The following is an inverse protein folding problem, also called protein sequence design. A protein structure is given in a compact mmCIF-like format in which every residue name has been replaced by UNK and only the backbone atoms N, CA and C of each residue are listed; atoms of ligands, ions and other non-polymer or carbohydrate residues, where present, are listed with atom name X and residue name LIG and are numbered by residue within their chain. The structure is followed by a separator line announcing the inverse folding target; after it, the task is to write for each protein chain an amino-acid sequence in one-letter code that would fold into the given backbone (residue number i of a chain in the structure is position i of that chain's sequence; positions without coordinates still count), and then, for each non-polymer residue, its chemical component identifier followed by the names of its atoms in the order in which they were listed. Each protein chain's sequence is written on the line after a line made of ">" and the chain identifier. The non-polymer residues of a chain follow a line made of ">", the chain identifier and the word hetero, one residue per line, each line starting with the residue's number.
data_IF_981230134760
#
_entry.id   IF_981230134760
#
_cell.length_a   1.000
_cell.length_b   1.000
_cell.length_c   1.000
_cell.angle_alpha   90.00
_cell.angle_beta   90.00
_cell.angle_gamma   90.00
#
_symmetry.space_group_name_H-M   'P 1'
#
loop_
_entity.id
_entity.type
_entity.pdbx_description
1 polymer ?
#
# COMPACT_ATOMS: atom_id res chain seq x y z
N UNK A 1 43.42 -19.99 4.20
CA UNK A 1 43.64 -18.75 3.40
C UNK A 1 42.08 -18.23 3.18
N UNK A 2 41.72 -16.89 4.01
CA UNK A 2 40.47 -16.45 3.60
C UNK A 2 39.72 -16.15 2.28
N UNK A 3 38.49 -16.41 1.80
CA UNK A 3 37.63 -15.66 1.31
C UNK A 3 36.33 -15.88 1.95
N UNK A 4 35.76 -14.47 2.77
CA UNK A 4 34.55 -14.05 3.56
C UNK A 4 34.26 -13.19 2.08
N UNK A 5 32.62 -13.10 1.74
CA UNK A 5 32.04 -11.98 1.51
C UNK A 5 30.85 -11.88 1.79
N UNK A 6 30.66 -10.96 2.78
CA UNK A 6 29.51 -11.01 3.54
C UNK A 6 28.98 -9.71 2.94
N UNK A 7 28.29 -8.62 1.92
CA UNK A 7 28.09 -7.81 1.30
C UNK A 7 26.55 -7.32 1.28
N UNK A 8 25.68 -8.53 0.99
CA UNK A 8 24.08 -8.94 0.48
C UNK A 8 23.21 -7.72 0.86
N UNK A 9 23.19 -6.81 2.38
CA UNK A 9 23.02 -6.36 2.65
C UNK A 9 22.83 -4.43 2.96
N UNK A 10 24.34 -4.28 2.67
CA UNK A 10 24.75 -3.17 2.69
C UNK A 10 24.57 -2.77 1.02
N UNK A 11 25.33 -3.97 0.38
CA UNK A 11 25.07 -3.14 -1.59
C UNK A 11 23.54 -3.37 -1.59
N UNK A 12 22.59 -3.30 -0.91
CA UNK A 12 21.17 -3.23 -1.36
C UNK A 12 21.03 -1.78 -0.87
N UNK A 13 21.34 -1.30 0.27
CA UNK A 13 21.41 -0.01 1.32
C UNK A 13 22.09 0.68 0.47
N UNK A 14 23.39 0.51 -0.16
CA UNK A 14 24.46 1.53 -1.23
C UNK A 14 23.99 1.60 -2.16
N UNK A 15 23.06 0.66 -2.62
CA UNK A 15 22.28 0.38 -4.23
C UNK A 15 21.16 1.76 -4.21
N UNK A 16 20.13 1.79 -2.97
CA UNK A 16 19.10 2.56 -2.58
C UNK A 16 19.73 3.78 -2.14
N UNK A 17 20.50 4.51 -1.76
CA UNK A 17 21.17 5.50 -1.28
C UNK A 17 21.68 6.07 -2.60
N UNK A 18 22.70 5.41 -3.28
CA UNK A 18 23.11 5.98 -4.83
C UNK A 18 21.97 6.36 -5.70
N UNK A 19 20.66 5.05 -5.53
CA UNK A 19 19.76 5.69 -6.34
C UNK A 19 19.44 6.82 -6.13
N UNK A 20 19.00 7.45 -4.67
CA UNK A 20 18.86 8.73 -4.24
C UNK A 20 19.43 9.71 -4.19
N UNK A 21 20.39 9.55 -4.47
CA UNK A 21 21.78 10.75 -4.07
C UNK A 21 21.62 11.02 -6.04
N UNK A 22 21.84 9.90 -6.76
CA UNK A 22 21.43 9.97 -8.71
C UNK A 22 20.53 11.11 -9.11
N UNK A 23 18.92 10.79 -8.19
CA UNK A 23 17.52 10.94 -8.17
C UNK A 23 18.13 12.98 -7.70
N UNK A 24 18.53 13.03 -6.76
CA UNK A 24 18.62 14.72 -6.03
C UNK A 24 20.15 15.20 -6.90
N UNK A 25 20.69 14.74 -7.17
CA UNK A 25 21.78 15.55 -8.06
C UNK A 25 21.75 14.99 -9.71
N UNK A 26 20.31 15.05 -9.82
CA UNK A 26 19.14 15.31 -11.45
C UNK A 26 18.55 16.35 -10.87
N UNK A 27 17.53 16.84 -9.72
CA UNK A 27 17.07 18.06 -9.27
C UNK A 27 18.34 19.02 -9.22
N UNK A 28 19.62 18.82 -8.78
CA UNK A 28 20.33 19.95 -8.76
C UNK A 28 20.69 20.44 -9.51
N UNK A 29 20.99 19.66 -10.62
CA UNK A 29 21.78 19.96 -11.86
C UNK A 29 21.17 20.73 -13.03
N UNK A 30 20.02 20.80 -12.69
CA UNK A 30 19.43 21.84 -13.38
C UNK A 30 18.26 21.20 -14.33
N UNK A 31 16.85 20.88 -13.48
CA UNK A 31 15.46 19.89 -14.01
C UNK A 31 15.60 20.57 -15.19
N UNK A 32 15.24 20.38 -16.54
CA UNK A 32 15.25 20.41 -17.92
C UNK A 32 13.35 19.98 -17.85
N UNK A 33 12.31 20.45 -17.84
CA UNK A 33 11.36 19.61 -18.06
C UNK A 33 10.98 19.64 -19.72
N UNK A 34 12.02 19.52 -20.39
CA UNK A 34 11.89 18.55 -21.61
C UNK A 34 12.92 17.01 -21.38
N UNK A 35 13.36 16.65 -20.23
CA UNK A 35 14.48 15.62 -20.63
C UNK A 35 13.89 14.53 -20.29
N UNK A 36 14.10 13.40 -21.13
CA UNK A 36 12.92 12.17 -21.59
C UNK A 36 13.05 11.39 -19.92
N UNK A 37 11.74 11.33 -19.43
CA UNK A 37 11.51 10.45 -18.16
C UNK A 37 12.20 9.16 -18.55
N UNK A 38 12.79 8.32 -17.40
CA UNK A 38 12.76 6.91 -17.81
C UNK A 38 11.67 6.11 -18.29
N UNK A 39 12.17 5.15 -19.38
CA UNK A 39 10.70 4.88 -20.39
C UNK A 39 9.93 4.26 -19.35
N UNK A 40 8.79 4.60 -19.00
CA UNK A 40 7.98 4.03 -17.58
C UNK A 40 6.47 4.22 -18.68
N UNK A 41 5.90 3.23 -19.32
CA UNK A 41 4.58 3.53 -19.84
C UNK A 41 4.40 4.62 -20.77
N UNK A 42 3.69 4.00 -21.75
CA UNK A 42 2.92 5.11 -22.40
C UNK A 42 1.73 5.35 -21.98
N UNK A 43 2.00 6.86 -21.12
CA UNK A 43 0.69 7.54 -20.92
C UNK A 43 -0.51 7.36 -21.80
N UNK A 44 -1.46 6.09 -22.18
CA UNK A 44 -3.22 6.42 -22.27
C UNK A 44 -3.45 6.59 -21.50
N UNK A 45 -3.90 8.17 -21.21
CA UNK A 45 -5.30 8.17 -20.41
C UNK A 45 -4.88 9.68 -20.32
N UNK A 46 -6.58 10.34 -20.54
CA UNK A 46 -6.35 12.04 -20.77
C UNK A 46 -5.87 12.36 -19.68
N UNK A 47 -5.73 13.73 -19.42
CA UNK A 47 -6.00 15.29 -18.99
C UNK A 47 -6.68 14.81 -17.18
N UNK A 48 -5.81 14.44 -16.39
CA UNK A 48 -5.78 14.50 -15.32
C UNK A 48 -7.39 15.64 -15.01
N UNK A 49 -8.64 15.05 -14.59
CA UNK A 49 -9.50 14.82 -14.79
C UNK A 49 -9.84 16.09 -13.37
N UNK A 50 -11.01 17.05 -13.77
CA UNK A 50 -11.23 18.41 -12.75
C UNK A 50 -10.82 17.12 -10.83
N UNK A 51 -10.92 17.53 -10.10
CA UNK A 51 -10.61 16.46 -8.89
C UNK A 51 -12.13 16.05 -8.43
N UNK A 52 -12.26 14.96 -8.47
CA UNK A 52 -13.04 14.52 -8.14
C UNK A 52 -13.43 14.79 -6.20
N UNK A 53 -12.32 15.48 -5.40
CA UNK A 53 -12.44 15.53 -4.30
C UNK A 53 -11.45 16.92 -3.92
N UNK A 54 -11.57 17.69 -2.92
CA UNK A 54 -10.68 18.91 -2.60
C UNK A 54 -9.64 18.71 -2.03
N UNK A 55 -8.91 17.36 -1.99
CA UNK A 55 -7.45 16.82 -1.89
C UNK A 55 -6.93 16.14 -3.76
N UNK A 56 -7.69 17.20 -4.54
CA UNK A 56 -6.71 16.84 -5.96
C UNK A 56 -5.72 17.65 -6.06
N UNK A 57 -5.17 18.11 -5.16
CA UNK A 57 -3.77 18.91 -5.31
C UNK A 57 -2.85 17.98 -4.84
N UNK A 58 -3.46 16.90 -4.27
CA UNK A 58 -2.19 15.62 -3.87
C UNK A 58 -1.69 15.46 -4.76
N UNK A 59 -2.69 14.95 -6.62
CA UNK A 59 -2.81 13.99 -7.45
C UNK A 59 -1.64 14.70 -8.55
N UNK A 60 -1.84 16.16 -8.42
CA UNK A 60 -1.07 17.08 -9.42
C UNK A 60 0.59 16.59 -9.54
N UNK A 61 1.45 17.45 -10.60
CA UNK A 61 2.62 17.83 -10.42
C UNK A 61 2.97 19.40 -9.67
N UNK A 62 3.80 19.30 -8.66
CA UNK A 62 5.17 18.67 -8.66
C UNK A 62 4.57 18.05 -7.18
N UNK A 63 3.56 17.95 -6.80
CA UNK A 63 3.34 17.20 -5.26
C UNK A 63 3.48 15.85 -5.62
N UNK A 64 3.74 14.99 -6.86
CA UNK A 64 3.03 13.66 -6.84
C UNK A 64 4.83 13.27 -6.43
N UNK A 65 5.65 14.13 -7.62
CA UNK A 65 7.39 13.98 -7.33
C UNK A 65 7.32 14.08 -5.66
N UNK A 66 6.97 14.86 -5.29
CA UNK A 66 7.38 14.86 -3.57
C UNK A 66 7.20 14.14 -2.89
N UNK A 67 5.81 13.69 -3.01
CA UNK A 67 5.48 12.57 -2.42
C UNK A 67 5.86 11.18 -2.44
N UNK A 68 6.28 11.10 -4.30
CA UNK A 68 7.44 9.54 -4.81
C UNK A 68 8.62 9.85 -3.55
N UNK A 69 9.36 10.60 -3.90
CA UNK A 69 10.54 10.78 -3.18
C UNK A 69 10.87 11.21 -1.87
N UNK A 70 9.13 11.65 -1.19
CA UNK A 70 9.06 10.91 0.39
C UNK A 70 9.28 9.25 0.53
N UNK A 71 8.04 8.81 -0.04
CA UNK A 71 8.09 7.62 0.02
C UNK A 71 9.25 6.50 -0.06
N UNK A 72 9.89 7.07 -1.39
CA UNK A 72 10.94 6.07 -1.53
C UNK A 72 12.35 6.18 -0.44
N UNK A 73 12.04 7.49 -0.17
CA UNK A 73 13.44 8.09 0.92
C UNK A 73 13.13 7.98 2.56
N UNK A 74 12.19 7.93 2.65
CA UNK A 74 11.95 7.85 4.00
C UNK A 74 10.75 6.60 4.43
N UNK A 75 9.47 6.52 3.74
CA UNK A 75 8.20 5.87 3.92
C UNK A 75 8.67 4.18 3.73
N UNK A 76 9.28 3.72 2.73
CA UNK A 76 10.10 2.52 2.65
C UNK A 76 10.87 2.32 3.18
N UNK A 77 12.41 2.77 3.82
CA UNK A 77 13.34 2.48 4.23
C UNK A 77 12.61 2.13 6.09
N UNK A 78 11.56 3.40 6.32
CA UNK A 78 10.95 3.08 7.22
C UNK A 78 10.12 2.06 7.77
N UNK A 79 9.69 1.57 6.34
CA UNK A 79 8.73 0.14 6.91
C UNK A 79 9.49 -0.80 6.65
N UNK A 80 10.29 -1.01 6.02
CA UNK A 80 11.50 -2.00 5.97
C UNK A 80 12.53 -2.08 7.34
N UNK A 81 12.74 -1.27 8.05
CA UNK A 81 13.46 -1.55 9.21
C UNK A 81 12.44 -1.80 10.29
N UNK A 82 11.28 -1.24 10.46
CA UNK A 82 10.16 -1.38 11.71
C UNK A 82 9.23 -2.91 11.40
N UNK A 83 9.68 -3.18 9.85
CA UNK A 83 8.24 -4.29 9.91
C UNK A 83 9.05 -5.25 9.33
N UNK A 84 10.39 -6.01 8.98
CA UNK A 84 11.06 -6.26 7.77
C UNK A 84 9.94 -7.26 6.99
N UNK A 85 9.28 -6.21 5.76
CA UNK A 85 7.95 -7.25 5.43
C UNK A 85 8.66 -8.39 4.18
N UNK A 86 8.03 -9.60 4.60
CA UNK A 86 8.06 -10.33 3.25
C UNK A 86 7.04 -10.20 2.60
N UNK A 87 7.35 -9.59 0.92
CA UNK A 87 6.44 -9.99 -0.11
C UNK A 87 6.50 -10.70 -1.04
N UNK A 88 5.38 -11.41 -0.90
CA UNK A 88 4.98 -12.77 -1.79
C UNK A 88 4.02 -12.52 -3.77
N UNK A 89 4.13 -12.76 -4.37
CA UNK A 89 3.31 -12.50 -5.59
C UNK A 89 3.66 -11.58 -6.17
N UNK A 90 4.58 -10.34 -5.83
CA UNK A 90 4.91 -8.85 -6.70
C UNK A 90 5.08 -9.32 -7.83
N UNK A 91 5.18 -10.08 -8.10
CA UNK A 91 4.79 -10.22 -9.67
C UNK A 91 3.80 -10.19 -10.47
N UNK A 92 2.86 -10.55 -9.88
CA UNK A 92 1.38 -10.76 -10.18
C UNK A 92 0.61 -9.15 -10.67
N UNK A 93 1.54 -8.20 -10.15
CA UNK A 93 1.13 -6.74 -10.33
C UNK A 93 1.85 -6.00 -11.08
N UNK A 94 3.11 -6.60 -11.67
CA UNK A 94 4.04 -5.89 -13.18
C UNK A 94 3.06 -6.19 -14.16
N UNK A 95 2.02 -7.18 -14.33
CA UNK A 95 1.80 -7.62 -15.69
C UNK A 95 0.79 -7.18 -15.80
N UNK A 96 -0.21 -6.27 -14.43
CA UNK A 96 -1.06 -5.46 -14.89
C UNK A 96 -1.38 -4.28 -15.42
N UNK A 97 -2.19 -4.43 -16.36
CA UNK A 97 -2.94 -2.80 -16.36
C UNK A 97 -3.72 -2.11 -15.35
N UNK A 98 -3.77 -0.51 -15.49
CA UNK A 98 -4.42 0.33 -14.57
C UNK A 98 -6.06 0.94 -14.63
N UNK A 99 -6.71 0.84 -14.33
CA UNK A 99 -6.90 0.81 -12.61
C UNK A 99 -6.61 -0.54 -11.71
N UNK A 100 -6.48 -0.61 -11.03
CA UNK A 100 -6.86 -1.85 -10.07
C UNK A 100 -7.19 -1.94 -8.78
N UNK A 101 -8.03 -2.30 -8.24
CA UNK A 101 -8.44 -2.48 -6.61
C UNK A 101 -7.38 -3.20 -5.95
N UNK A 102 -6.76 -3.20 -5.19
CA UNK A 102 -5.79 -3.90 -3.97
C UNK A 102 -7.09 -3.80 -3.03
N UNK A 103 -7.43 -5.21 -2.53
CA UNK A 103 -8.18 -5.48 -2.08
C UNK A 103 -7.25 -6.19 -0.14
N UNK A 104 -7.80 -5.53 0.74
CA UNK A 104 -6.89 -6.17 1.47
C UNK A 104 -6.96 -6.83 3.38
N UNK A 105 -6.95 -7.23 4.22
CA UNK A 105 -7.60 -7.35 5.46
C UNK A 105 -7.18 -6.30 6.12
N UNK A 106 -7.77 -5.58 7.19
CA UNK A 106 -7.05 -4.57 8.20
C UNK A 106 -7.13 -4.78 9.38
N UNK A 107 -6.22 -4.91 9.84
CA UNK A 107 -5.85 -5.07 11.44
C UNK A 107 -4.93 -4.27 12.05
N UNK A 108 -4.36 -2.85 11.39
CA UNK A 108 -3.16 -2.34 11.89
C UNK A 108 -3.06 -0.75 11.05
N UNK A 109 -2.89 0.72 11.73
CA UNK A 109 -2.45 1.22 11.00
C UNK A 109 -1.08 1.32 10.48
N UNK A 110 -0.41 0.37 10.41
CA UNK A 110 0.94 0.00 9.37
C UNK A 110 0.22 -1.01 7.63
N UNK A 111 -0.58 -1.23 7.92
CA UNK A 111 -1.69 -1.76 6.77
C UNK A 111 -0.95 -1.31 5.53
N UNK A 112 -1.56 0.29 5.39
CA UNK A 112 -1.27 1.28 4.85
C UNK A 112 0.44 1.43 4.14
N UNK A 113 1.08 1.50 5.28
CA UNK A 113 2.64 1.32 4.44
C UNK A 113 3.05 -0.02 4.14
N UNK A 114 2.49 -1.26 4.67
CA UNK A 114 2.83 -2.42 4.27
C UNK A 114 2.96 -3.06 2.65
N UNK A 115 1.01 -2.61 2.22
CA UNK A 115 0.43 -2.72 1.13
C UNK A 115 1.29 -1.69 0.26
N UNK A 116 1.67 0.01 0.34
CA UNK A 116 2.75 0.74 -0.25
C UNK A 116 3.51 0.34 -0.47
N UNK A 117 4.07 -0.75 0.05
CA UNK A 117 5.76 -1.40 0.09
C UNK A 117 5.73 -2.68 -0.63
N UNK A 118 4.60 -3.00 -0.43
CA UNK A 118 4.44 -4.53 -1.62
C UNK A 118 4.29 -3.89 -3.14
N UNK A 119 3.95 -2.57 -3.11
CA UNK A 119 3.64 -2.43 -4.66
C UNK A 119 4.91 -2.19 -5.41
N UNK A 120 4.96 -2.56 -6.42
CA UNK A 120 6.05 -2.04 -7.74
C UNK A 120 5.83 -0.14 -7.64
N UNK A 121 7.22 0.54 -7.51
CA UNK A 121 7.21 1.70 -7.61
C UNK A 121 6.27 2.45 -9.02
N UNK A 122 5.98 1.92 -9.76
CA UNK A 122 4.84 1.89 -11.18
C UNK A 122 3.45 2.25 -10.65
N UNK A 123 3.44 1.00 -9.90
CA UNK A 123 1.99 1.04 -9.39
C UNK A 123 1.82 1.83 -7.91
N UNK A 124 2.67 1.89 -7.00
CA UNK A 124 2.49 3.07 -6.07
C UNK A 124 2.40 4.75 -6.46
N UNK A 125 2.98 4.80 -7.25
CA UNK A 125 3.05 6.38 -7.51
C UNK A 125 1.47 6.88 -8.20
N UNK A 126 0.76 5.87 -8.80
CA UNK A 126 -0.39 5.97 -9.20
C UNK A 126 -1.92 5.29 -8.48
N UNK A 127 -1.24 4.83 -6.99
CA UNK A 127 -2.46 4.50 -6.26
C UNK A 127 -2.51 5.69 -5.23
N UNK A 128 -4.15 5.30 -5.02
CA UNK A 128 -4.63 6.02 -3.61
C UNK A 128 -4.87 4.91 -2.94
N UNK A 129 -5.40 5.77 -1.54
CA UNK A 129 -5.54 4.61 -0.64
C UNK A 129 -7.19 5.79 0.14
N UNK A 130 -8.27 4.30 0.30
CA UNK A 130 -9.17 5.43 0.64
C UNK A 130 -8.77 5.15 2.35
N UNK A 131 -8.68 6.33 2.87
CA UNK A 131 -8.32 6.69 4.69
C UNK A 131 -10.35 6.81 5.29
N UNK A 132 -10.19 6.68 6.63
CA UNK A 132 -11.13 7.28 6.90
C UNK A 132 -10.88 8.76 7.37
N UNK A 133 -11.83 9.57 7.10
CA UNK A 133 -11.68 10.79 6.95
C UNK A 133 -11.37 11.09 8.92
N UNK A 134 -12.61 10.91 9.90
CA UNK A 134 -12.37 11.21 10.80
C UNK A 134 -11.48 10.90 12.01
N UNK A 135 -10.54 10.24 11.66
CA UNK A 135 -9.36 9.99 12.44
C UNK A 135 -7.99 11.05 12.26
N UNK A 136 -7.71 11.14 10.74
CA UNK A 136 -6.79 12.04 10.66
C UNK A 136 -6.78 13.34 9.81
N UNK A 137 -8.24 13.53 9.89
CA UNK A 137 -8.63 15.11 8.89
C UNK A 137 -9.19 15.90 10.10
N UNK A 138 -9.15 15.38 11.84
CA UNK A 138 -9.55 16.16 12.92
C UNK A 138 -8.52 17.06 13.11
N UNK A 139 -7.42 16.91 12.28
CA UNK A 139 -6.08 18.15 12.52
C UNK A 139 -5.70 18.42 11.08
N UNK A 140 -5.82 19.44 10.59
CA UNK A 140 -5.87 19.57 8.93
C UNK A 140 -3.93 19.57 8.78
N UNK A 141 -3.30 19.92 9.52
CA UNK A 141 -2.10 19.66 9.62
C UNK A 141 -1.59 18.24 9.38
N UNK A 142 -1.75 17.39 10.22
CA UNK A 142 -1.83 16.04 9.92
C UNK A 142 -2.73 15.18 8.61
N UNK A 143 -3.56 15.62 8.19
CA UNK A 143 -4.43 15.16 7.17
C UNK A 143 -3.52 15.88 5.79
N UNK A 144 -2.96 16.47 5.88
CA UNK A 144 -1.99 17.43 5.31
C UNK A 144 -0.90 16.49 4.69
N UNK A 145 -0.13 15.94 5.58
CA UNK A 145 1.09 15.56 5.61
C UNK A 145 0.43 13.86 5.29
N UNK A 146 -0.44 13.26 6.08
CA UNK A 146 -0.68 11.77 5.48
C UNK A 146 -1.51 11.69 4.23
N UNK A 147 -2.47 12.81 3.61
CA UNK A 147 -2.25 12.89 2.33
C UNK A 147 -1.02 12.69 1.28
N UNK A 148 -0.26 13.68 1.78
CA UNK A 148 0.90 13.96 1.00
C UNK A 148 1.84 12.37 1.20
N UNK A 149 1.87 11.51 1.73
CA UNK A 149 2.64 10.52 2.31
C UNK A 149 1.94 9.36 1.85
N UNK A 150 0.57 9.15 1.88
CA UNK A 150 -0.40 8.38 1.50
C UNK A 150 -1.19 8.19 0.58
N UNK A 151 -0.99 9.42 0.28
CA UNK A 151 -2.08 9.83 -1.19
C UNK A 151 -3.66 9.48 -0.57
N UNK A 152 -4.11 9.88 0.37
CA UNK A 152 -5.05 9.65 1.15
C UNK A 152 -6.27 10.09 0.27
N UNK A 153 -7.50 9.98 0.09
CA UNK A 153 -9.27 10.86 0.08
C UNK A 153 -9.78 10.46 1.39
N UNK A 154 -10.33 11.32 2.15
CA UNK A 154 -11.29 11.41 3.07
C UNK A 154 -12.39 10.40 2.34
N UNK A 155 -12.62 9.36 3.59
CA UNK A 155 -13.59 7.84 3.73
C UNK A 155 -14.52 8.96 4.78
N UNK A 156 -15.69 9.73 4.90
CA UNK A 156 -16.10 10.02 5.51
C UNK A 156 -17.45 9.00 6.25
N UNK A 157 -17.33 8.57 7.33
CA UNK A 157 -18.28 7.61 8.23
C UNK A 157 -19.71 8.19 7.95
N UNK A 158 -19.45 9.33 8.43
CA UNK A 158 -20.96 10.70 8.83
C UNK A 158 -21.59 10.85 7.36
N UNK A 159 -20.74 11.00 6.06
CA UNK A 159 -21.47 11.56 4.86
C UNK A 159 -22.03 10.33 4.24
N UNK A 160 -22.28 9.16 4.37
CA UNK A 160 -23.11 8.03 3.75
C UNK A 160 -22.37 7.15 2.65
N UNK A 161 -22.32 6.04 2.64
CA UNK A 161 -21.63 5.08 1.78
C UNK A 161 -21.48 5.49 -0.01
N UNK A 162 -22.31 5.90 -0.43
CA UNK A 162 -22.51 6.14 -1.09
C UNK A 162 -21.60 7.52 -1.82
N UNK A 163 -21.71 8.87 -1.31
CA UNK A 163 -20.49 9.95 -1.80
C UNK A 163 -19.21 9.11 -1.64
N UNK A 164 -18.81 7.63 -1.06
CA UNK A 164 -17.38 8.12 -1.27
C UNK A 164 -17.07 6.17 -2.15
N UNK A 165 -18.29 5.86 -2.42
CA UNK A 165 -18.25 4.81 -3.28
C UNK A 165 -18.04 5.64 -4.83
N UNK A 166 -18.98 7.18 -5.16
CA UNK A 166 -18.81 7.83 -6.09
C UNK A 166 -17.88 8.30 -6.52
N UNK A 167 -16.96 8.92 -5.62
CA UNK A 167 -15.29 9.64 -5.22
C UNK A 167 -14.69 8.58 -6.18
N UNK A 168 -14.62 6.87 -5.26
CA UNK A 168 -13.87 5.70 -5.53
C UNK A 168 -13.80 5.87 -7.19
N UNK A 169 -15.12 5.77 -7.50
CA UNK A 169 -15.27 5.32 -9.00
C UNK A 169 -14.83 5.92 -9.52
N UNK A 170 -14.67 7.65 -9.46
CA UNK A 170 -14.71 8.33 -10.49
C UNK A 170 -13.00 8.55 -10.65
N UNK A 171 -12.02 8.05 -9.26
CA UNK A 171 -10.78 7.86 -8.97
C UNK A 171 -10.19 7.06 -9.98
N UNK A 172 -10.67 5.47 -10.01
CA UNK A 172 -10.90 4.59 -10.38
C UNK A 172 -11.30 4.61 -11.86
N UNK A 173 -12.25 5.22 -12.98
CA UNK A 173 -12.34 5.70 -14.15
C UNK A 173 -11.02 6.44 -14.60
N UNK A 174 -10.47 7.35 -13.54
CA UNK A 174 -9.44 8.62 -14.08
C UNK A 174 -8.04 7.65 -14.28
N UNK A 175 -7.79 6.22 -14.21
CA UNK A 175 -6.86 5.38 -14.20
C UNK A 175 -5.95 5.28 -12.96
N UNK A 176 -6.47 5.91 -11.85
CA UNK A 176 -5.77 5.63 -10.50
C UNK A 176 -6.35 4.34 -9.85
N UNK A 177 -5.07 3.71 -9.27
CA UNK A 177 -5.21 2.42 -8.62
C UNK A 177 -6.31 2.77 -7.08
N UNK A 178 -6.45 1.94 -6.19
CA UNK A 178 -7.34 1.88 -5.29
C UNK A 178 -7.00 1.12 -4.13
N UNK A 179 -6.13 1.45 -2.92
CA UNK A 179 -6.37 0.37 -1.93
C UNK A 179 -7.32 0.73 -1.09
N UNK A 180 -8.17 -0.27 -0.92
CA UNK A 180 -9.41 -0.86 0.12
C UNK A 180 -9.05 -1.56 0.85
N UNK A 181 -10.18 -1.41 2.15
CA UNK A 181 -9.91 -2.24 3.24
C UNK A 181 -11.58 -2.29 3.65
N UNK A 182 -11.91 -3.77 2.76
CA UNK A 182 -13.25 -4.00 2.52
C UNK A 182 -14.12 -4.51 4.03
N UNK A 183 -13.32 -4.34 4.99
CA UNK A 183 -13.47 -4.50 6.43
C UNK A 183 -14.29 -3.43 6.89
N UNK A 184 -13.83 -2.32 6.17
CA UNK A 184 -14.26 -0.68 7.30
C UNK A 184 -13.42 -0.14 8.13
N UNK A 185 -13.05 -1.15 8.84
CA UNK A 185 -12.73 -0.77 10.46
C UNK A 185 -11.54 -1.97 10.77
N UNK A 186 -10.69 -1.55 11.81
CA UNK A 186 -9.08 -2.16 12.09
C UNK A 186 -10.29 -3.46 12.92
N UNK A 187 -9.53 -4.60 12.59
CA UNK A 187 -9.73 -5.41 13.74
C UNK A 187 -9.50 -5.32 14.74
N UNK A 188 -9.90 -5.85 15.84
CA UNK A 188 -9.86 -5.82 16.79
C UNK A 188 -8.62 -6.72 17.70
N UNK A 189 -8.88 -7.87 17.42
CA UNK A 189 -8.22 -8.90 17.32
C UNK A 189 -6.80 -9.54 16.46
N UNK A 190 -7.24 -8.90 15.35
CA UNK A 190 -6.46 -9.18 14.20
C UNK A 190 -6.43 -10.58 13.02
N UNK A 191 -8.16 -10.73 13.62
CA UNK A 191 -8.55 -12.04 12.19
C UNK A 191 -9.25 -11.23 11.54
N UNK A 192 -9.66 -11.64 10.34
CA UNK A 192 -10.59 -10.95 9.39
C UNK A 192 -11.35 -10.99 9.57
N UNK A 193 -11.97 -9.31 9.01
CA UNK A 193 -13.58 -9.43 9.55
C UNK A 193 -13.91 -9.42 8.20
N UNK A 194 -15.49 -9.42 8.28
CA UNK A 194 -16.71 -9.76 7.22
C UNK A 194 -16.45 -8.49 6.43
N UNK A 195 -16.39 -8.91 4.52
CA UNK A 195 -15.93 -8.04 3.83
C UNK A 195 -17.44 -6.66 3.54
N UNK A 196 -17.35 -5.81 3.35
CA UNK A 196 -18.90 -5.20 3.00
C UNK A 196 -18.68 -5.13 1.39
N UNK A 197 -19.71 -5.09 0.78
CA UNK A 197 -20.09 -5.29 -0.39
C UNK A 197 -19.57 -4.14 -1.29
N UNK A 198 -18.95 -3.36 -1.05
CA UNK A 198 -18.15 -1.49 -0.92
C UNK A 198 -17.13 -2.00 -2.71
N UNK A 199 -16.26 -3.06 -2.21
CA UNK A 199 -15.45 -3.34 -3.41
C UNK A 199 -15.41 -4.25 -4.38
N UNK A 200 -17.24 -5.20 -4.38
CA UNK A 200 -17.81 -6.06 -5.34
C UNK A 200 -18.37 -4.81 -5.93
N UNK A 201 -18.86 -3.50 -5.40
CA UNK A 201 -19.85 -2.36 -6.28
C UNK A 201 -19.40 -1.64 -7.07
N UNK A 202 -17.70 -1.57 -6.56
CA UNK A 202 -16.57 0.02 -7.18
C UNK A 202 -16.24 -1.18 -8.42
N UNK A 203 -15.81 -2.40 -8.47
CA UNK A 203 -15.51 -3.00 -9.60
C UNK A 203 -16.63 -3.12 -10.63
N UNK A 204 -17.62 -3.64 -10.17
CA UNK A 204 -18.66 -3.69 -10.84
C UNK A 204 -18.94 -2.40 -11.81
N UNK A 205 -19.10 -1.42 -11.34
CA UNK A 205 -19.39 -0.10 -11.92
C UNK A 205 -18.41 0.48 -12.63
N UNK A 206 -17.18 0.01 -12.27
CA UNK A 206 -16.18 0.71 -13.47
C UNK A 206 -15.44 -0.75 -14.18
N UNK A 207 -15.77 -2.17 -13.57
CA UNK A 207 -14.84 -2.93 -14.88
C UNK A 207 -13.70 -3.03 -14.14
N UNK A 208 -13.03 -2.70 -13.12
CA UNK A 208 -11.74 -2.42 -12.57
C UNK A 208 -11.42 -3.99 -11.91
N UNK A 209 -10.61 -4.94 -12.22
CA UNK A 209 -9.65 -5.62 -11.77
C UNK A 209 -9.67 -5.82 -9.99
N UNK A 210 -9.75 -6.86 -9.40
CA UNK A 210 -9.57 -6.57 -7.77
C UNK A 210 -8.06 -7.50 -7.78
N UNK A 211 -7.76 -7.10 -7.05
CA UNK A 211 -6.01 -7.77 -6.85
C UNK A 211 -6.38 -8.48 -4.99
N UNK A 212 -6.54 -9.31 -4.87
CA UNK A 212 -6.91 -9.54 -3.21
C UNK A 212 -5.49 -9.71 -2.30
N UNK A 213 -5.21 -9.35 -1.34
CA UNK A 213 -3.87 -8.99 -0.56
C UNK A 213 -4.14 -9.53 0.57
N UNK A 214 -3.49 -10.24 1.62
CA UNK A 214 -3.25 -10.60 2.59
C UNK A 214 -1.88 -9.79 3.45
N UNK A 215 -2.17 -9.54 4.47
CA UNK A 215 -1.41 -8.74 5.69
C UNK A 215 -1.29 -9.38 6.82
N UNK A 216 -0.27 -9.98 7.17
CA UNK A 216 0.20 -10.63 8.49
C UNK A 216 1.22 -10.40 9.05
N UNK A 217 0.82 -10.11 9.97
CA UNK A 217 1.73 -9.69 11.48
C UNK A 217 1.34 -8.15 12.02
N UNK A 218 0.95 -7.47 11.10
CA UNK A 218 0.47 -5.66 11.10
C UNK A 218 0.05 -5.18 12.55
N UNK A 219 -1.15 -6.43 12.52
CA UNK A 219 -1.89 -6.14 13.98
C UNK A 219 -0.33 -6.20 15.63
N UNK A 220 0.29 -6.88 15.71
CA UNK A 220 1.92 -6.48 15.83
C UNK A 220 2.05 -5.71 16.23
N UNK A 221 2.33 -4.77 14.90
CA UNK A 221 3.45 -3.39 14.98
C UNK A 221 2.70 -2.23 15.62
N UNK A 222 1.87 -2.31 14.94
CA UNK A 222 0.75 -0.94 15.67
C UNK A 222 -0.70 -1.36 15.70
N UNK A 223 -1.30 -1.89 16.56
CA UNK A 223 -2.81 -2.09 16.66
C UNK A 223 -3.91 -0.93 17.07
N UNK A 224 -4.83 -1.43 16.96
CA UNK A 224 -5.80 -0.32 17.12
C UNK A 224 -5.56 0.37 18.69
N UNK A 225 -5.15 1.38 18.84
CA UNK A 225 -5.05 1.97 19.93
C UNK A 225 -3.41 2.51 20.36
N UNK A 226 -3.00 1.71 19.57
CA UNK A 226 -1.52 2.58 19.78
C UNK A 226 -0.86 3.11 19.09
N UNK A 227 -0.44 3.91 19.41
CA UNK A 227 0.17 5.52 18.84
C UNK A 227 1.45 5.70 18.38
N UNK A 228 2.68 4.31 18.79
CA UNK A 228 3.78 4.44 18.36
C UNK A 228 4.03 2.85 17.76
N UNK A 229 4.35 2.71 16.33
CA UNK A 229 4.83 1.10 15.56
C UNK A 229 6.21 0.74 16.92
N UNK A 230 5.60 -0.22 17.17
CA UNK A 230 6.74 -1.49 17.45
C UNK A 230 7.18 -2.66 16.57
N UNK A 231 8.65 -2.50 17.03
CA UNK A 231 9.36 -3.44 15.77
C UNK A 231 8.72 -4.88 15.82
N UNK A 232 8.64 -5.65 14.49
CA UNK A 232 7.98 -6.78 14.16
C UNK A 232 8.54 -7.13 12.93
N UNK A 233 7.58 -8.41 12.52
CA UNK A 233 7.87 -9.37 11.34
C UNK A 233 6.32 -9.24 10.49
N UNK A 234 6.28 -8.69 9.25
CA UNK A 234 5.13 -8.36 8.74
C UNK A 234 5.29 -9.38 7.23
N UNK A 235 4.56 -9.54 7.16
CA UNK A 235 3.85 -10.60 5.51
C UNK A 235 3.24 -10.31 4.74
N UNK A 236 3.21 -9.75 3.30
CA UNK A 236 2.25 -9.45 2.76
C UNK A 236 2.54 -10.32 1.30
N UNK A 237 1.29 -11.14 0.72
CA UNK A 237 0.60 -12.24 -0.07
C UNK A 237 -0.57 -11.27 -0.67
N UNK A 238 0.35 -11.51 -1.82
CA UNK A 238 -0.55 -10.89 -3.22
C UNK A 238 -0.89 -12.30 -3.91
N UNK A 239 -2.24 -12.21 -4.26
CA UNK A 239 -3.21 -12.95 -5.14
C UNK A 239 -3.26 -13.03 -6.42
N UNK A 240 -3.89 -13.38 -6.99
CA UNK A 240 -4.04 -13.47 -8.50
C UNK A 240 -5.18 -12.23 -8.83
N UNK A 241 -4.99 -11.86 -9.53
CA UNK A 241 -6.17 -10.71 -9.96
C UNK A 241 -7.75 -10.94 -10.62
N UNK A 242 -8.39 -10.66 -9.86
CA UNK A 242 -9.98 -11.03 -9.98
C UNK A 242 -10.83 -10.27 -10.95
N UNK A 243 -11.37 -10.43 -11.80
CA UNK A 243 -12.45 -9.88 -12.24
C UNK A 243 -13.98 -10.39 -12.27
N UNK A 244 -15.11 -9.64 -12.04
CA UNK A 244 -16.45 -10.37 -11.90
C UNK A 244 -16.87 -10.80 -12.72
N UNK A 245 -17.43 -12.21 -12.75
CA UNK A 245 -18.09 -13.13 -13.76
C UNK A 245 -19.53 -12.17 -14.67
N UNK A 246 -19.71 -12.77 -16.06
CA UNK A 246 -21.11 -11.80 -16.18
C UNK A 246 -22.24 -12.24 -15.08
N UNK A 247 -22.14 -13.04 -14.47
CA UNK A 247 -23.95 -13.15 -13.71
C UNK A 247 -23.39 -13.40 -12.44
N UNK A 248 -22.26 -13.00 -12.00
CA UNK A 248 -21.89 -12.47 -10.57
C UNK A 248 -22.16 -11.17 -10.44
N UNK A 249 -23.30 -11.34 -9.27
CA UNK A 249 -23.80 -9.97 -7.95
C UNK A 249 -22.32 -9.52 -7.57
N UNK A 250 -22.52 -8.09 -7.23
CA UNK A 250 -21.59 -7.31 -6.25
C UNK A 250 -21.26 -8.22 -5.08
N UNK A 251 -22.40 -8.25 -4.19
CA UNK A 251 -21.93 -9.36 -3.34
C UNK A 251 -21.42 -10.67 -3.23
N UNK A 252 -21.54 -11.36 -4.23
CA UNK A 252 -21.25 -12.92 -4.42
C UNK A 252 -19.79 -12.69 -5.22
N UNK A 253 -19.44 -11.94 -5.62
CA UNK A 253 -17.75 -10.85 -6.37
C UNK A 253 -17.01 -10.70 -4.92
N UNK A 254 -17.69 -10.03 -3.84
CA UNK A 254 -17.54 -9.63 -2.47
C UNK A 254 -16.93 -10.62 -2.04
N UNK A 255 -17.95 -11.93 -1.73
CA UNK A 255 -17.80 -13.06 -0.95
C UNK A 255 -16.50 -14.13 -1.30
N UNK A 256 -16.25 -13.75 -3.06
CA UNK A 256 -15.22 -14.37 -3.47
C UNK A 256 -13.78 -14.11 -3.01
N UNK A 257 -13.45 -12.35 -3.43
CA UNK A 257 -12.87 -11.76 -3.10
C UNK A 257 -12.74 -11.86 -1.24
N UNK A 258 -13.16 -12.15 -0.14
CA UNK A 258 -13.07 -12.32 0.97
C UNK A 258 -12.21 -13.65 0.90
N UNK A 259 -13.12 -14.51 0.07
CA UNK A 259 -12.67 -15.96 0.38
C UNK A 259 -10.59 -16.04 -0.73
N UNK A 260 -11.20 -15.35 -1.34
CA UNK A 260 -9.24 -15.33 -1.76
C UNK A 260 -8.43 -14.39 -0.72
N UNK A 261 -8.65 -13.54 0.00
CA UNK A 261 -8.07 -13.03 0.74
C UNK A 261 -8.04 -13.79 2.13
N UNK A 262 -8.94 -14.71 2.33
CA UNK A 262 -8.34 -15.69 3.39
C UNK A 262 -7.93 -16.75 2.77
N UNK A 263 -7.53 -17.45 1.73
CA UNK A 263 -7.08 -18.65 1.70
C UNK A 263 -5.95 -17.85 1.21
N UNK A 264 -4.88 -16.78 1.37
CA UNK A 264 -3.53 -16.27 1.57
C UNK A 264 -3.32 -16.54 2.75
N UNK A 265 -4.10 -16.47 3.68
CA UNK A 265 -3.84 -16.52 5.52
C UNK A 265 -2.79 -17.82 5.48
N UNK A 266 -2.99 -18.93 5.22
CA UNK A 266 -2.15 -20.11 5.16
C UNK A 266 -0.90 -20.12 5.31
N UNK A 267 -0.44 -20.15 7.02
CA UNK A 267 0.69 -20.08 7.18
C UNK A 267 0.81 -20.84 8.52
N UNK A 268 1.59 -21.37 9.23
CA UNK A 268 2.05 -21.48 10.75
C UNK A 268 1.84 -20.43 11.54
N UNK A 269 1.53 -20.56 12.84
CA UNK A 269 1.41 -19.57 13.84
C UNK A 269 2.93 -18.87 13.53
N UNK A 270 2.82 -17.12 13.66
CA UNK A 270 4.01 -16.22 13.72
C UNK A 270 4.07 -16.57 15.88
N UNK A 271 5.55 -16.64 15.67
CA UNK A 271 5.95 -16.72 17.11
C UNK A 271 5.44 -15.50 18.02
N UNK A 272 5.18 -15.45 19.52
CA UNK A 272 4.79 -14.12 19.92
C UNK A 272 6.22 -13.21 19.97
N UNK A 273 5.94 -11.94 19.85
CA UNK A 273 7.29 -11.47 20.37
C UNK A 273 6.33 -10.70 21.29
N UNK A 274 7.26 -10.60 22.61
CA UNK A 274 7.07 -10.24 23.84
C UNK A 274 8.41 -9.09 24.14
N UNK A 275 8.32 -8.31 24.65
CA UNK A 275 9.66 -7.48 24.98
C UNK A 275 9.63 -5.80 25.08
N UNK A 276 10.41 -5.14 25.56
CA UNK A 276 10.57 -3.79 25.34
C UNK A 276 10.74 -3.62 23.59
N UNK A 277 11.04 -2.64 23.31
CA UNK A 277 11.15 -1.84 21.88
C UNK A 277 12.56 -2.81 21.45
N UNK A 278 13.76 -2.78 22.39
CA UNK A 278 14.98 -3.38 21.34
C UNK A 278 15.24 -5.01 21.46
N UNK A 279 14.38 -5.36 22.66
CA UNK A 279 14.02 -7.19 22.14
C UNK A 279 13.33 -7.17 20.95
N UNK A 280 12.36 -6.88 21.02
CA UNK A 280 11.29 -6.81 19.64
C UNK A 280 12.03 -6.43 18.56
N UNK A 281 13.06 -5.55 18.21
CA UNK A 281 13.87 -5.39 17.32
C UNK A 281 14.89 -6.37 16.83
N UNK A 282 15.53 -7.01 18.05
CA UNK A 282 16.16 -7.84 18.19
C UNK A 282 15.64 -9.53 17.57
N UNK A 283 14.31 -9.51 17.93
CA UNK A 283 13.75 -10.82 17.45
C UNK A 283 13.27 -10.31 16.10
N UNK A 284 12.82 -9.64 15.75
CA UNK A 284 12.21 -9.37 14.27
C UNK A 284 13.41 -9.32 13.25
N UNK A 285 14.82 -9.15 13.43
CA UNK A 285 15.41 -9.43 12.27
C UNK A 285 15.33 -10.51 11.44
N UNK A 286 15.65 -10.62 10.45
CA UNK A 286 15.61 -11.85 9.98
C UNK A 286 16.25 -12.77 10.27
N UNK A 287 16.35 -13.80 10.81
CA UNK A 287 17.42 -15.11 11.53
C UNK A 287 17.83 -15.58 9.96
N UNK A 288 19.16 -15.78 9.67
CA UNK A 288 20.10 -16.52 9.02
C UNK A 288 19.57 -18.04 9.27
N UNK A 289 19.03 -18.77 8.58
CA UNK A 289 18.49 -20.21 8.51
C UNK A 289 20.16 -20.46 8.56
N UNK A 290 21.15 -21.66 9.16
CA UNK A 290 21.62 -22.37 8.66
C UNK A 290 21.31 -23.07 7.85
N UNK A 291 21.62 -23.30 6.67
CA UNK A 291 21.84 -24.22 5.60
C UNK A 291 21.91 -25.72 6.10
N UNK A 292 21.50 -27.08 6.44
CA UNK A 292 21.15 -27.92 6.43
C UNK A 292 21.89 -28.04 5.46
#
# INVERSE_FOLDING_TARGET
>A
MPWYSGDGGLLKLTGAVGSVVTDVSRVRRGWRWSSPRPHTWPERGAVVPAPATDLGWARVEPVRTIRFLLQRGLLMPFTEVMAHPKVEGRELINELERPVIFAANHSSHADTSLVLHALPDRARERTVVAAAADYWFKRPLLGNVVSLFLNTFPFSRTGGAQGQLHSSSMLLKSGWNLVLFPEGSRSPDGRIQEFKPGVGHLANETGTPVVPLHIRGAHRIMPKGQKLPLPGRARVRIGKPMTQEPKEGSREFTARIEKAVRALSEDAPQPDLQGSWIERWNASKPRDLPYD
#
